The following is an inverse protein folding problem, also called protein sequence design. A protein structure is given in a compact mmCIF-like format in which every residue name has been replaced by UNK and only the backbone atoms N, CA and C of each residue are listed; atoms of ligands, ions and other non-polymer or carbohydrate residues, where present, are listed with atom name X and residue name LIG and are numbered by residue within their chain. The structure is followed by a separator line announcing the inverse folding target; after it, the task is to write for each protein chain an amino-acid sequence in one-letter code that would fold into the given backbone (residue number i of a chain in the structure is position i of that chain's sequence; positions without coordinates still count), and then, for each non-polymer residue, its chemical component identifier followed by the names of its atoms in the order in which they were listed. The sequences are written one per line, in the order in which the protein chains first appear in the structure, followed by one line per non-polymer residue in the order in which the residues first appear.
data_IF_824940205471
#
_entry.id   IF_824940205471
#
_cell.length_a   1.000
_cell.length_b   1.000
_cell.length_c   1.000
_cell.angle_alpha   90.00
_cell.angle_beta   90.00
_cell.angle_gamma   90.00
#
_symmetry.space_group_name_H-M   'P 1'
#
loop_
_entity.id
_entity.type
_entity.pdbx_description
1 polymer ?
#
# COMPACT_ATOMS: atom_id res chain seq x y z
N UNK A 1 -1.36 -18.61 -10.14
CA UNK A 1 -0.02 -17.49 -10.02
C UNK A 1 1.07 -17.15 -9.62
N UNK A 2 1.97 -16.56 -9.71
CA UNK A 2 3.55 -16.92 -9.64
C UNK A 2 3.48 -15.40 -8.84
N UNK A 3 3.06 -14.30 -9.55
CA UNK A 3 2.34 -12.71 -9.24
C UNK A 3 2.10 -12.62 -8.35
N UNK A 4 1.26 -12.72 -8.24
CA UNK A 4 0.45 -12.97 -6.83
C UNK A 4 1.54 -13.34 -5.51
N UNK A 5 1.81 -14.12 -5.42
CA UNK A 5 2.40 -14.54 -4.57
C UNK A 5 3.80 -13.90 -4.36
N UNK A 6 4.23 -13.35 -5.27
CA UNK A 6 5.61 -12.47 -5.71
C UNK A 6 4.61 -11.06 -4.90
N UNK A 7 3.86 -10.73 -5.31
CA UNK A 7 3.55 -9.14 -4.39
C UNK A 7 3.31 -9.49 -3.51
N UNK A 8 2.58 -10.51 -3.09
CA UNK A 8 2.34 -10.80 -0.99
C UNK A 8 3.46 -11.03 -0.58
N UNK A 9 4.72 -11.71 -0.56
CA UNK A 9 5.68 -11.58 -0.49
C UNK A 9 6.73 -10.19 -0.30
N UNK A 10 6.52 -9.64 -1.65
CA UNK A 10 7.51 -7.67 -1.67
C UNK A 10 6.14 -7.05 -0.34
N UNK A 11 5.03 -7.08 -0.40
CA UNK A 11 4.25 -6.59 0.79
C UNK A 11 4.71 -7.02 2.33
N UNK A 12 4.91 -8.13 2.45
CA UNK A 12 5.47 -9.05 3.84
C UNK A 12 6.45 -8.62 4.52
N UNK A 13 7.82 -7.85 3.21
CA UNK A 13 9.01 -7.20 3.96
C UNK A 13 8.59 -5.45 4.26
N UNK A 14 7.57 -4.71 3.81
CA UNK A 14 7.17 -3.63 4.98
C UNK A 14 7.36 -3.88 6.41
N UNK A 15 8.08 -3.15 6.72
CA UNK A 15 8.57 -3.32 8.66
C UNK A 15 7.64 -2.67 9.33
N UNK A 16 6.78 -1.37 8.76
CA UNK A 16 5.71 -0.85 8.97
C UNK A 16 4.46 -1.66 9.29
N UNK A 17 3.40 -1.59 10.05
CA UNK A 17 2.56 -2.47 10.22
C UNK A 17 1.15 -1.74 9.31
N UNK A 18 1.24 -0.48 9.64
CA UNK A 18 0.15 0.12 8.26
C UNK A 18 0.13 -0.12 6.76
N UNK A 19 1.65 -0.21 6.65
CA UNK A 19 2.07 -0.13 5.20
C UNK A 19 2.28 -2.20 4.82
N UNK A 20 2.25 -2.38 5.83
CA UNK A 20 2.11 -4.00 5.22
C UNK A 20 0.68 -4.59 5.30
N UNK A 21 -0.21 -4.06 6.22
CA UNK A 21 -1.43 -4.27 6.19
C UNK A 21 -2.46 -3.95 4.94
N UNK A 22 -1.94 -2.54 4.64
CA UNK A 22 -2.80 -1.66 3.27
C UNK A 22 -1.89 -2.25 2.34
N UNK A 23 -1.07 -2.57 2.00
CA UNK A 23 -0.14 -3.30 0.81
C UNK A 23 -0.95 -4.29 0.64
N UNK A 24 -0.87 -5.37 1.46
CA UNK A 24 -1.81 -7.08 1.77
C UNK A 24 -3.10 -6.55 1.42
N UNK A 25 -3.73 -5.69 2.14
CA UNK A 25 -5.17 -5.78 1.40
C UNK A 25 -5.51 -5.49 0.30
N UNK A 26 -4.76 -4.15 -0.49
CA UNK A 26 -4.45 -4.01 -1.71
C UNK A 26 -4.49 -4.60 -2.73
N UNK A 27 -3.60 -5.50 -2.66
CA UNK A 27 -2.94 -6.91 -3.46
C UNK A 27 -3.96 -7.66 -3.43
N UNK A 28 -4.61 -8.05 -2.38
CA UNK A 28 -5.64 -9.02 -2.16
C UNK A 28 -6.54 -9.14 -2.72
N UNK A 29 -7.57 -7.76 -2.54
CA UNK A 29 -8.49 -6.98 -3.51
C UNK A 29 -8.58 -6.76 -4.89
N UNK A 30 -7.21 -6.19 -5.20
CA UNK A 30 -7.27 -6.27 -7.11
C UNK A 30 -6.84 -7.78 -7.80
N UNK A 31 -6.34 -8.70 -6.67
CA UNK A 31 -6.25 -10.11 -6.43
C UNK A 31 -7.76 -10.58 -7.54
N UNK A 32 -8.94 -10.32 -6.73
CA UNK A 32 -10.07 -10.62 -6.41
C UNK A 32 -10.86 -10.23 -7.65
N UNK A 33 -10.39 -8.81 -8.00
CA UNK A 33 -11.06 -8.04 -8.71
C UNK A 33 -10.81 -8.58 -10.30
N UNK A 34 -9.31 -9.33 -10.56
CA UNK A 34 -8.63 -9.60 -11.60
C UNK A 34 -8.56 -11.03 -11.74
N UNK A 35 -9.43 -11.34 -10.99
CA UNK A 35 -9.41 -13.07 -11.32
C UNK A 35 -9.58 -13.46 -12.90
N UNK A 36 -10.88 -13.23 -12.83
CA UNK A 36 -11.29 -13.90 -14.68
C UNK A 36 -10.27 -13.19 -15.32
N UNK A 37 -9.73 -12.24 -15.10
CA UNK A 37 -8.41 -11.70 -16.13
C UNK A 37 -7.55 -12.70 -16.62
N UNK A 38 -7.65 -12.92 -18.62
CA UNK A 38 -6.86 -13.66 -18.83
C UNK A 38 -5.64 -13.04 -19.72
N UNK A 39 -6.00 -11.43 -19.79
CA UNK A 39 -5.43 -10.71 -20.95
C UNK A 39 -3.72 -10.51 -20.18
N UNK A 40 -2.55 -10.87 -20.49
CA UNK A 40 -0.84 -10.84 -20.17
C UNK A 40 -0.90 -9.39 -19.71
N UNK A 41 -1.58 -8.44 -20.79
CA UNK A 41 -0.79 -6.97 -21.14
C UNK A 41 -1.96 -6.21 -19.85
N UNK A 42 -3.19 -6.28 -19.66
CA UNK A 42 -3.98 -5.77 -18.75
C UNK A 42 -3.53 -6.52 -17.41
N UNK A 43 -3.00 -7.89 -17.19
CA UNK A 43 -2.13 -8.11 -15.56
C UNK A 43 -1.11 -7.69 -16.00
N UNK A 44 -0.46 -7.02 -16.32
CA UNK A 44 1.22 -6.45 -16.56
C UNK A 44 0.60 -4.77 -16.09
N UNK A 45 -0.51 -4.58 -16.80
CA UNK A 45 -0.45 -3.01 -16.50
C UNK A 45 -1.19 -2.64 -15.15
N UNK A 46 -1.91 -3.51 -14.38
CA UNK A 46 -2.71 -3.80 -13.00
C UNK A 46 -1.50 -3.39 -11.99
N UNK A 47 -0.56 -4.63 -12.52
CA UNK A 47 0.72 -4.97 -11.15
C UNK A 47 1.47 -3.72 -11.57
N UNK A 48 1.52 -3.02 -12.49
CA UNK A 48 2.29 -1.84 -12.83
C UNK A 48 1.56 -0.72 -11.69
N UNK A 49 0.52 -0.65 -11.88
CA UNK A 49 -0.51 0.59 -11.50
C UNK A 49 -0.49 0.13 -9.74
N UNK A 50 -0.69 -1.18 -9.40
CA UNK A 50 -0.32 -1.65 -8.11
C UNK A 50 1.00 -1.16 -7.24
N UNK A 51 2.13 -1.53 -7.60
CA UNK A 51 3.50 -0.94 -7.34
C UNK A 51 3.57 0.83 -7.29
N UNK A 52 2.35 0.99 -8.12
CA UNK A 52 2.47 2.43 -7.94
C UNK A 52 1.74 2.94 -7.38
N UNK A 53 0.39 2.75 -7.03
CA UNK A 53 -0.13 2.80 -5.47
C UNK A 53 0.48 2.59 -4.48
N UNK A 54 1.14 1.70 -4.09
CA UNK A 54 1.74 1.10 -2.92
C UNK A 54 2.49 2.38 -2.62
N UNK A 55 3.33 2.84 -3.63
CA UNK A 55 4.32 4.11 -3.06
C UNK A 55 3.99 5.19 -2.66
N UNK A 56 2.30 5.49 -3.75
CA UNK A 56 2.10 6.77 -3.36
C UNK A 56 1.37 6.50 -1.54
N UNK A 57 0.75 5.35 -1.32
CA UNK A 57 0.75 5.35 0.02
C UNK A 57 1.31 5.47 0.88
N UNK A 58 2.73 4.88 0.60
CA UNK A 58 3.54 4.92 1.70
C UNK A 58 4.49 6.27 1.56
N UNK A 59 4.11 7.06 0.26
CA UNK A 59 4.38 8.39 0.78
C UNK A 59 3.85 9.53 1.64
N UNK A 60 2.18 9.20 1.80
CA UNK A 60 1.40 9.61 2.21
C UNK A 60 1.09 9.34 3.66
N UNK A 61 1.12 8.06 4.42
CA UNK A 61 1.14 7.68 6.14
C UNK A 61 2.93 8.03 6.22
N UNK A 62 3.48 8.39 5.54
CA UNK A 62 4.97 9.16 6.37
C UNK A 62 4.73 10.66 6.32
N UNK A 63 4.15 11.07 5.41
CA UNK A 63 3.93 12.52 5.83
C UNK A 63 2.29 12.56 6.76
N UNK A 64 1.69 12.20 7.09
CA UNK A 64 0.85 11.65 8.04
C UNK A 64 1.36 11.76 9.09
N UNK A 65 2.62 10.57 9.55
CA UNK A 65 3.50 10.95 10.66
C UNK A 65 3.88 11.81 11.12
N UNK A 66 4.96 13.09 9.92
CA UNK A 66 5.06 13.65 10.15
C UNK A 66 4.36 15.10 10.66
N UNK A 67 3.26 15.07 10.30
CA UNK A 67 2.17 16.22 10.90
C UNK A 67 1.77 15.94 11.69
N UNK A 68 1.67 14.74 12.46
CA UNK A 68 0.78 13.65 13.53
C UNK A 68 1.95 14.57 14.77
N UNK A 69 3.64 14.38 14.13
CA UNK A 69 4.11 14.61 15.60
C UNK A 69 4.14 16.08 15.65
N UNK A 70 3.45 16.78 15.10
CA UNK A 70 3.64 18.58 15.07
C UNK A 70 2.39 18.80 15.62
N UNK A 71 1.27 18.30 15.33
CA UNK A 71 0.02 18.52 16.41
C UNK A 71 0.10 18.23 17.87
N UNK A 72 0.99 17.24 18.25
CA UNK A 72 0.95 17.25 19.49
C UNK A 72 1.94 18.63 20.62
N UNK A 73 2.27 19.27 19.97
CA UNK A 73 3.16 20.04 20.29
C UNK A 73 2.40 21.48 20.45
N UNK A 74 1.41 21.35 19.19
CA UNK A 74 0.29 23.01 19.11
C UNK A 74 -0.83 22.32 20.09
N UNK A 75 -0.91 21.49 20.37
CA UNK A 75 -2.07 20.80 21.34
C UNK A 75 -1.80 21.22 22.39
N UNK A 76 -0.63 21.39 23.22
CA UNK A 76 -0.03 21.88 24.45
C UNK A 76 -0.60 23.46 25.60
N UNK A 77 -0.32 24.24 24.30
CA UNK A 77 -0.98 25.45 24.86
C UNK A 77 -2.33 25.90 24.62
N UNK A 78 -2.96 24.83 25.28
CA UNK A 78 -4.84 25.50 25.88
C UNK A 78 -4.65 25.23 27.18
N UNK A 79 -4.37 25.50 27.93
CA UNK A 79 -4.13 25.69 29.38
C UNK A 79 -3.77 26.91 30.31
#
# INVERSE_FOLDING_TARGET
SKLYKQLITECAKFSDYNFRSHALRRVKHAYETHLSETDETKIANISKKMKEDIESTSRQVTIGHLFAAERHILDKNNT
#
